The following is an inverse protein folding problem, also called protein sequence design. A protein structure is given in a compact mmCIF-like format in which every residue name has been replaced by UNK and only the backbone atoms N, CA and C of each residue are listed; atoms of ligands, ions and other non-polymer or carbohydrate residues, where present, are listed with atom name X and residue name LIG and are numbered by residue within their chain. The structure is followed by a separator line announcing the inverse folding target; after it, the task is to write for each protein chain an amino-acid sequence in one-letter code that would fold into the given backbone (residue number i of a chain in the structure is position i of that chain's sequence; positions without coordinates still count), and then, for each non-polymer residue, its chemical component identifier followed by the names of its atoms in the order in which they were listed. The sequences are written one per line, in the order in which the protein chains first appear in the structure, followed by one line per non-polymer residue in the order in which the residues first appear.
data_IF_619057094413
#
_entry.id   IF_619057094413
#
_cell.length_a   1.000
_cell.length_b   1.000
_cell.length_c   1.000
_cell.angle_alpha   90.00
_cell.angle_beta   90.00
_cell.angle_gamma   90.00
#
_symmetry.space_group_name_H-M   'P 1'
#
loop_
_entity.id
_entity.type
_entity.pdbx_description
1 polymer ?
#
# COMPACT_ATOMS: atom_id res chain seq x y z
N UNK A 1 12.79 20.15 -3.57
CA UNK A 1 12.08 18.96 -2.74
C UNK A 1 13.16 17.80 -2.60
N UNK A 2 13.30 17.00 -2.23
CA UNK A 2 14.37 15.95 -2.54
C UNK A 2 13.87 15.33 -3.74
N UNK A 3 14.59 14.37 -4.30
CA UNK A 3 14.34 13.83 -5.97
C UNK A 3 13.29 12.41 -5.67
N UNK A 4 13.09 12.11 -4.25
CA UNK A 4 12.08 10.66 -4.17
C UNK A 4 11.12 11.42 -3.61
N UNK A 5 10.73 12.62 -3.53
CA UNK A 5 9.79 13.66 -3.28
C UNK A 5 8.85 14.54 -4.25
N UNK A 6 7.47 14.40 -4.34
CA UNK A 6 6.97 15.19 -5.51
C UNK A 6 5.20 15.62 -5.13
N UNK A 7 4.81 17.22 -5.25
CA UNK A 7 3.25 17.58 -5.07
C UNK A 7 2.24 17.21 -6.11
N UNK A 8 1.56 16.57 -5.79
CA UNK A 8 -0.14 16.62 -6.76
C UNK A 8 -1.28 16.95 -6.28
N UNK A 9 -1.36 17.95 -6.90
CA UNK A 9 -3.06 18.37 -6.20
C UNK A 9 -3.28 18.52 -4.59
N UNK A 10 -1.79 19.03 -4.26
CA UNK A 10 -1.76 19.60 -3.02
C UNK A 10 -0.99 18.73 -1.88
N UNK A 11 -1.11 17.50 -2.50
CA UNK A 11 -0.82 15.78 -1.48
C UNK A 11 0.58 15.89 -2.29
N UNK A 12 1.22 15.69 -0.92
CA UNK A 12 2.99 15.19 -0.87
C UNK A 12 3.00 13.72 -1.52
N UNK A 13 3.68 13.29 -1.84
CA UNK A 13 4.06 11.88 -2.55
C UNK A 13 5.38 11.27 -2.29
N UNK A 14 5.77 10.25 -1.80
CA UNK A 14 7.26 9.65 -1.29
C UNK A 14 7.09 8.45 -2.21
N UNK A 15 8.52 8.32 -3.14
CA UNK A 15 8.17 7.03 -3.87
C UNK A 15 8.94 6.16 -2.96
N UNK A 16 8.94 4.97 -3.15
CA UNK A 16 9.97 3.84 -2.66
C UNK A 16 11.25 3.54 -3.17
N UNK A 17 11.58 2.90 -2.95
CA UNK A 17 13.21 2.09 -3.66
C UNK A 17 12.66 1.86 -5.16
N UNK A 18 12.81 1.82 -6.22
CA UNK A 18 12.82 1.45 -7.39
C UNK A 18 13.74 -0.24 -7.63
N UNK A 19 14.23 -0.26 -7.19
CA UNK A 19 15.50 -1.63 -6.73
C UNK A 19 14.30 -2.64 -5.56
N UNK A 20 13.81 -2.64 -4.77
CA UNK A 20 13.34 -3.49 -3.88
C UNK A 20 12.08 -3.51 -4.74
N UNK A 21 11.10 -2.41 -4.91
CA UNK A 21 10.04 -2.13 -5.78
C UNK A 21 10.09 -3.64 -6.94
N UNK A 22 11.52 -3.99 -8.41
CA UNK A 22 11.45 -4.13 -9.22
C UNK A 22 10.83 -5.86 -8.59
N UNK A 23 12.18 -5.80 -7.22
CA UNK A 23 12.67 -7.51 -6.98
C UNK A 23 11.06 -7.66 -5.92
N UNK A 24 9.96 -6.86 -5.61
CA UNK A 24 9.13 -7.04 -4.97
C UNK A 24 7.85 -7.42 -6.21
N UNK A 25 8.09 -6.98 -7.15
CA UNK A 25 6.96 -7.70 -8.73
C UNK A 25 7.34 -8.73 -9.59
N UNK A 26 8.98 -8.70 -9.15
CA UNK A 26 9.50 -10.23 -10.00
C UNK A 26 9.00 -10.98 -9.10
N UNK A 27 8.99 -11.24 -7.76
CA UNK A 27 8.57 -12.21 -7.03
C UNK A 27 7.13 -12.77 -6.96
N UNK A 28 6.78 -11.38 -6.98
CA UNK A 28 5.26 -11.81 -6.86
C UNK A 28 4.27 -11.91 -8.68
N UNK A 29 5.15 -11.75 -9.50
CA UNK A 29 4.79 -12.66 -10.87
C UNK A 29 4.97 -13.87 -11.07
N UNK A 30 6.16 -14.30 -10.63
CA UNK A 30 6.71 -15.73 -10.60
C UNK A 30 5.49 -16.76 -9.45
N UNK A 31 5.55 -15.86 -8.31
CA UNK A 31 3.80 -16.68 -7.27
C UNK A 31 2.76 -16.82 -7.85
N UNK A 32 2.31 -15.76 -8.59
CA UNK A 32 0.94 -15.57 -9.15
C UNK A 32 1.09 -16.54 -10.02
N UNK A 33 2.01 -17.19 -11.11
CA UNK A 33 1.70 -17.40 -12.23
C UNK A 33 1.18 -18.77 -12.16
N UNK A 34 0.74 -19.40 -11.07
CA UNK A 34 0.38 -20.83 -10.51
C UNK A 34 -1.11 -19.60 -9.68
N UNK A 35 -1.55 -19.01 -9.33
CA UNK A 35 -2.34 -18.60 -8.42
C UNK A 35 -3.39 -18.32 -9.34
N UNK A 36 -4.53 -18.93 -9.56
CA UNK A 36 -5.91 -18.20 -10.23
C UNK A 36 -6.49 -17.76 -9.86
N UNK A 37 -7.00 -16.33 -9.77
CA UNK A 37 -7.94 -15.80 -9.47
C UNK A 37 -7.51 -14.64 -8.33
N UNK A 38 -5.64 -14.55 -8.39
CA UNK A 38 -5.26 -13.40 -7.50
C UNK A 38 -4.71 -12.53 -8.34
N UNK A 39 -5.29 -11.16 -8.36
CA UNK A 39 -4.86 -9.72 -8.77
C UNK A 39 -3.41 -8.95 -8.20
N UNK A 40 -2.82 -8.12 -8.93
CA UNK A 40 -2.33 -6.98 -7.95
C UNK A 40 -2.28 -5.91 -8.88
N UNK A 41 -2.00 -4.50 -8.01
CA UNK A 41 -1.57 -3.56 -8.42
C UNK A 41 -0.98 -2.66 -7.87
N UNK A 42 -0.49 -1.77 -8.65
CA UNK A 42 0.49 -0.89 -8.51
C UNK A 42 0.42 0.26 -8.59
N UNK A 43 0.23 1.07 -7.57
CA UNK A 43 0.27 2.75 -7.77
C UNK A 43 0.98 3.27 -5.73
N UNK A 44 0.50 4.80 -5.91
CA UNK A 44 0.29 5.12 -4.55
C UNK A 44 -0.70 4.92 -3.73
N UNK A 45 -0.26 4.90 -2.63
CA UNK A 45 -0.96 4.28 -1.57
C UNK A 45 -1.42 5.73 -0.48
N UNK A 46 -2.70 5.97 -0.16
CA UNK A 46 -2.68 7.03 0.64
C UNK A 46 -2.67 6.42 2.45
N UNK A 47 -1.38 7.40 2.98
CA UNK A 47 -0.99 7.04 4.67
C UNK A 47 -2.14 7.59 5.68
N UNK A 48 -2.34 7.40 6.62
CA UNK A 48 -3.48 8.25 7.33
C UNK A 48 -2.51 7.54 8.79
N UNK A 49 -2.95 8.48 9.72
CA UNK A 49 -2.54 8.05 11.25
C UNK A 49 -3.71 7.47 11.88
N UNK A 50 -5.05 7.78 11.56
CA UNK A 50 -6.03 7.47 12.34
C UNK A 50 -7.28 6.71 11.47
N UNK A 51 -7.28 5.35 12.38
CA UNK A 51 -8.20 4.56 11.20
C UNK A 51 -9.71 4.99 11.49
N UNK A 52 -10.46 6.11 12.78
CA UNK A 52 -11.21 6.03 12.91
C UNK A 52 -11.61 7.42 12.27
N UNK A 53 -10.89 8.58 12.22
CA UNK A 53 -11.06 10.30 12.31
C UNK A 53 -11.32 10.10 10.53
N UNK A 54 -10.89 9.02 10.25
CA UNK A 54 -11.49 8.78 8.26
C UNK A 54 -12.75 8.60 8.40
N UNK A 55 -14.10 8.56 9.33
CA UNK A 55 -15.19 8.34 9.26
C UNK A 55 -16.43 9.35 9.06
N UNK A 56 -17.09 9.67 8.32
CA UNK A 56 -17.45 11.09 8.45
C UNK A 56 -18.14 11.35 9.79
N UNK A 57 -18.79 10.19 10.11
CA UNK A 57 -19.75 10.26 11.12
C UNK A 57 -18.86 9.99 12.68
N UNK A 58 -17.64 10.24 12.91
CA UNK A 58 -16.83 10.51 14.02
C UNK A 58 -16.23 12.36 13.47
N UNK A 59 -16.34 12.58 12.60
CA UNK A 59 -15.63 13.71 12.07
C UNK A 59 -16.25 15.01 12.16
N UNK A 60 -15.74 16.13 12.74
CA UNK A 60 -16.68 17.51 13.18
C UNK A 60 -17.42 18.46 11.47
N UNK A 61 -16.36 18.10 10.31
CA UNK A 61 -16.78 18.27 9.01
C UNK A 61 -16.72 17.33 8.28
N UNK A 62 -17.59 16.93 8.31
CA UNK A 62 -17.92 15.80 7.23
C UNK A 62 -18.10 15.60 5.81
N UNK A 63 -18.69 16.42 5.50
CA UNK A 63 -18.48 17.30 3.82
C UNK A 63 -17.14 17.60 3.39
N UNK A 64 -16.29 18.04 4.03
CA UNK A 64 -15.18 18.18 3.83
C UNK A 64 -14.13 16.93 3.95
N UNK A 65 -14.16 16.37 4.90
CA UNK A 65 -13.82 15.02 4.66
C UNK A 65 -14.30 13.66 3.51
N UNK A 66 -15.68 14.10 3.42
CA UNK A 66 -16.00 13.05 1.62
C UNK A 66 -15.61 13.98 0.82
N UNK A 67 -15.52 15.00 0.68
CA UNK A 67 -14.55 15.67 -0.42
C UNK A 67 -13.47 15.39 -0.59
N UNK A 68 -12.20 15.25 0.58
CA UNK A 68 -11.15 15.12 0.56
C UNK A 68 -10.64 13.54 0.44
N UNK A 69 -11.82 12.91 0.66
CA UNK A 69 -11.47 11.18 0.59
C UNK A 69 -11.63 11.24 -0.87
N UNK A 70 -12.54 12.04 -1.71
CA UNK A 70 -12.98 11.44 -3.06
C UNK A 70 -11.69 11.76 -3.62
N UNK A 71 -11.02 13.25 -3.58
CA UNK A 71 -9.81 13.62 -4.07
C UNK A 71 -8.77 12.50 -3.72
N UNK A 72 -8.53 11.95 -2.93
CA UNK A 72 -7.62 10.82 -2.61
C UNK A 72 -7.81 9.61 -3.40
N UNK A 73 -9.10 9.37 -3.39
CA UNK A 73 -9.32 8.38 -4.42
C UNK A 73 -8.98 7.97 -5.51
N UNK A 74 -8.74 9.20 -5.80
CA UNK A 74 -8.61 9.23 -7.46
C UNK A 74 -6.97 9.42 -7.89
N UNK A 75 -6.19 9.82 -6.53
CA UNK A 75 -4.90 9.57 -6.63
C UNK A 75 -4.09 8.39 -6.04
N UNK A 76 -5.06 7.65 -5.55
CA UNK A 76 -4.12 6.77 -4.52
C UNK A 76 -5.24 5.27 -5.16
N UNK A 77 -4.64 3.69 -4.87
CA UNK A 77 -5.28 2.99 -5.34
C UNK A 77 -5.13 1.72 -3.68
N UNK A 78 -4.81 2.37 -2.29
CA UNK A 78 -4.93 1.92 -1.47
C UNK A 78 -4.82 2.72 -0.32
N UNK A 79 -5.06 2.40 0.53
CA UNK A 79 -4.82 3.43 2.24
C UNK A 79 -4.16 2.49 2.84
N UNK A 80 -3.33 2.79 3.93
CA UNK A 80 -2.65 2.36 4.79
C UNK A 80 -2.52 3.16 5.92
N UNK A 81 -1.18 2.80 6.74
CA UNK A 81 -0.99 3.48 8.23
C UNK A 81 0.73 3.54 8.24
N UNK A 82 1.27 3.26 7.59
CA UNK A 82 2.42 2.60 7.50
C UNK A 82 3.87 3.28 6.18
N UNK A 83 3.49 2.97 5.36
CA UNK A 83 3.91 3.02 3.71
C UNK A 83 4.65 4.60 3.53
N UNK A 84 3.91 5.81 3.78
CA UNK A 84 4.59 7.14 3.85
C UNK A 84 5.77 7.34 4.59
N UNK A 85 5.62 7.10 6.05
CA UNK A 85 6.38 7.06 7.29
C UNK A 85 7.77 6.54 6.89
N UNK A 86 7.44 4.91 6.37
CA UNK A 86 8.50 4.06 6.34
C UNK A 86 9.09 4.57 5.06
N UNK A 87 8.76 5.30 3.88
CA UNK A 87 9.80 5.34 2.70
C UNK A 87 10.52 6.67 3.02
N UNK A 88 9.91 7.44 3.60
CA UNK A 88 10.81 8.96 4.23
C UNK A 88 11.57 8.65 4.86
N UNK A 89 11.75 7.78 5.90
CA UNK A 89 12.79 7.41 6.77
C UNK A 89 13.90 6.75 6.67
N UNK A 90 13.33 5.52 5.56
CA UNK A 90 14.48 4.59 4.74
C UNK A 90 14.96 5.81 3.60
N UNK A 91 14.74 6.58 3.34
CA UNK A 91 15.52 7.40 2.67
C UNK A 91 16.28 8.25 3.37
N UNK A 92 15.77 8.92 4.59
CA UNK A 92 16.56 10.13 5.38
C UNK A 92 17.87 9.11 5.77
N UNK A 93 17.79 7.48 6.40
CA UNK A 93 18.45 7.08 6.95
C UNK A 93 19.86 6.17 5.62
N UNK A 94 19.30 6.70 4.55
CA UNK A 94 20.02 5.26 3.49
C UNK A 94 19.74 3.88 3.47
N UNK A 95 18.67 3.51 4.13
CA UNK A 95 18.53 2.24 3.80
C UNK A 95 17.24 2.23 3.14
N UNK A 96 17.36 0.84 2.07
CA UNK A 96 16.62 0.59 1.06
C UNK A 96 14.97 -0.07 1.80
N UNK A 97 13.67 0.36 1.18
CA UNK A 97 12.43 -0.03 1.58
C UNK A 97 11.89 -0.69 0.21
N UNK A 98 10.52 -1.48 0.77
CA UNK A 98 9.03 -1.44 -0.07
C UNK A 98 7.92 -2.06 0.69
N UNK A 99 7.18 -1.69 0.12
CA UNK A 99 5.99 -2.33 0.50
C UNK A 99 4.75 -3.51 -0.28
N UNK A 100 4.44 -4.00 0.04
CA UNK A 100 3.73 -4.74 -0.04
C UNK A 100 2.68 -4.84 0.84
N UNK A 101 0.93 -4.61 0.25
CA UNK A 101 0.05 -4.89 0.73
C UNK A 101 -1.26 -6.09 0.55
N UNK A 102 -1.96 -6.64 1.14
CA UNK A 102 -2.78 -7.20 0.74
C UNK A 102 -4.18 -6.43 1.34
N UNK A 103 -4.93 -6.57 -0.06
CA UNK A 103 -6.06 -5.45 0.58
C UNK A 103 -7.04 -6.96 1.23
N UNK A 104 -8.21 -6.22 2.43
CA UNK A 104 -8.66 -7.11 3.06
C UNK A 104 -10.21 -6.31 3.40
N UNK A 105 -11.08 -7.29 3.71
CA UNK A 105 -12.66 -7.18 3.94
C UNK A 105 -12.61 -7.62 5.16
N UNK A 106 -13.14 -7.15 5.86
CA UNK A 106 -13.01 -7.11 7.78
C UNK A 106 -14.91 -7.39 7.80
N UNK A 107 -15.14 -7.54 6.86
CA UNK A 107 -16.46 -8.41 7.07
C UNK A 107 -16.89 -9.19 5.75
N UNK A 108 -15.77 -10.01 4.91
CA UNK A 108 -15.66 -11.29 4.30
C UNK A 108 -16.32 -11.96 5.39
N UNK A 109 -17.32 -12.82 4.44
CA UNK A 109 -17.45 -14.38 4.66
C UNK A 109 -16.51 -15.43 4.44
N UNK A 110 -16.55 -17.06 5.08
CA UNK A 110 -15.58 -17.55 5.16
C UNK A 110 -15.00 -17.71 3.68
N UNK A 111 -15.93 -18.19 2.36
CA UNK A 111 -15.25 -18.24 1.66
C UNK A 111 -13.72 -16.82 1.20
N UNK A 112 -14.18 -16.10 1.24
CA UNK A 112 -13.54 -14.86 1.12
C UNK A 112 -12.39 -14.47 2.35
N UNK A 113 -12.57 -14.96 3.23
CA UNK A 113 -11.42 -15.17 4.32
C UNK A 113 -10.86 -16.07 4.09
N UNK A 114 -11.03 -17.21 3.26
CA UNK A 114 -10.11 -18.31 2.78
C UNK A 114 -8.93 -17.31 1.59
N UNK A 115 -9.44 -17.02 0.73
CA UNK A 115 -8.85 -16.40 -0.04
C UNK A 115 -8.04 -15.14 -0.29
N UNK A 116 -8.31 -14.19 1.12
CA UNK A 116 -7.48 -13.10 1.86
C UNK A 116 -6.22 -13.84 2.22
N UNK A 117 -6.24 -15.08 3.25
CA UNK A 117 -5.10 -16.15 3.94
C UNK A 117 -4.50 -16.49 2.87
N UNK A 118 -5.06 -17.16 1.77
CA UNK A 118 -4.00 -17.16 0.31
C UNK A 118 -3.06 -16.51 0.14
N UNK A 119 -4.05 -15.35 -0.44
CA UNK A 119 -3.28 -13.47 -0.51
C UNK A 119 -2.10 -13.23 0.48
N UNK A 120 -2.43 -13.71 1.73
CA UNK A 120 -1.44 -12.86 2.86
C UNK A 120 0.09 -14.15 2.80
N UNK A 121 -0.43 -15.16 2.04
CA UNK A 121 0.68 -16.38 2.19
C UNK A 121 1.16 -16.06 0.84
N UNK A 122 0.50 -15.28 -0.38
CA UNK A 122 1.52 -15.06 -1.22
C UNK A 122 2.51 -13.96 -0.99
N UNK A 123 1.72 -13.07 -0.27
CA UNK A 123 2.42 -11.76 0.07
C UNK A 123 3.36 -12.08 1.07
N UNK A 124 3.69 -13.13 2.10
CA UNK A 124 4.96 -13.34 3.03
C UNK A 124 5.58 -14.17 1.79
N UNK A 125 5.13 -15.19 1.37
CA UNK A 125 6.37 -15.70 0.64
C UNK A 125 7.61 -14.92 -0.39
N UNK A 126 6.65 -14.14 -1.13
CA UNK A 126 7.40 -12.93 -1.96
C UNK A 126 7.96 -12.05 -1.12
N UNK A 127 7.79 -11.54 -0.16
CA UNK A 127 8.32 -10.50 1.13
C UNK A 127 9.46 -11.32 1.65
N UNK A 128 9.53 -12.81 1.94
CA UNK A 128 10.93 -13.19 1.98
C UNK A 128 12.06 -13.39 0.90
N UNK A 129 11.42 -13.85 -0.45
CA UNK A 129 12.40 -14.18 -1.55
C UNK A 129 12.55 -12.55 -1.95
N UNK A 130 12.04 -11.44 -1.54
CA UNK A 130 12.46 -10.28 -2.29
C UNK A 130 13.82 -9.76 -1.43
N UNK A 131 13.29 -10.03 0.38
CA UNK A 131 14.76 -10.10 1.43
C UNK A 131 16.00 -10.59 0.84
N UNK A 132 15.57 -12.20 0.67
CA UNK A 132 16.50 -12.53 0.69
C UNK A 132 17.45 -12.29 -0.73
N UNK A 133 16.96 -12.22 -1.57
CA UNK A 133 17.83 -11.83 -2.94
C UNK A 133 18.27 -10.39 -2.83
N UNK A 134 18.03 -9.69 -1.77
CA UNK A 134 18.96 -8.38 -2.08
C UNK A 134 20.26 -7.99 -1.79
#
# INVERSE_FOLDING_TARGET
MPKWMFLKDGFIFVEGFKEVYDKIIENLEIELKNQAGHHYFVGPVHDKDILHAWRPEYNRMPNELILLKNKIKQLTIATDMETGSLYTISHLRGVKSGSLLVVVDFFADQKTIGIQNNALNIAYNVSLKAITKT
#
